data_IF_395823999723
#
_entry.id   IF_395823999723
#
_cell.length_a   1.000
_cell.length_b   1.000
_cell.length_c   1.000
_cell.angle_alpha   90.00
_cell.angle_beta   90.00
_cell.angle_gamma   90.00
#
_symmetry.space_group_name_H-M   'P 1'
#
loop_
_entity.id
_entity.type
_entity.pdbx_description
1 polymer ?
#
# COMPACT_ATOMS: atom_id res chain seq x y z
N UNK A 1 -11.15 -23.57 -4.62
CA UNK A 1 -11.57 -22.62 -3.16
C UNK A 1 -11.57 -21.16 -2.94
N UNK A 2 -13.10 -20.86 -3.55
CA UNK A 2 -13.56 -19.82 -3.97
C UNK A 2 -13.44 -18.74 -2.79
N UNK A 3 -11.73 -17.93 -2.60
CA UNK A 3 -11.82 -16.82 -1.94
C UNK A 3 -12.79 -16.05 -2.02
N UNK A 4 -14.05 -15.39 -0.90
CA UNK A 4 -14.27 -14.38 -0.77
C UNK A 4 -14.45 -13.10 -1.42
N UNK A 5 -13.37 -12.43 -0.77
CA UNK A 5 -11.80 -11.55 -1.00
C UNK A 5 -11.35 -11.37 -2.26
N UNK A 6 -11.20 -12.04 -3.59
CA UNK A 6 -10.52 -12.38 -4.79
C UNK A 6 -12.14 -12.07 -5.89
N UNK A 7 -13.36 -12.81 -4.57
CA UNK A 7 -14.31 -12.24 -5.68
C UNK A 7 -14.95 -11.04 -5.88
N UNK A 8 -14.70 -10.48 -4.81
CA UNK A 8 -15.21 -8.82 -4.30
C UNK A 8 -14.28 -8.16 -5.40
N UNK A 9 -12.87 -8.42 -4.95
CA UNK A 9 -12.05 -7.76 -6.13
C UNK A 9 -12.42 -7.58 -7.34
N UNK A 10 -13.05 -8.60 -8.08
CA UNK A 10 -13.26 -8.91 -9.50
C UNK A 10 -14.11 -8.30 -9.96
N UNK A 11 -15.26 -8.52 -8.88
CA UNK A 11 -16.44 -7.84 -8.65
C UNK A 11 -16.39 -6.05 -8.62
N UNK A 12 -15.59 -5.55 -8.05
CA UNK A 12 -15.43 -4.33 -8.29
C UNK A 12 -14.47 -3.70 -9.28
N UNK A 13 -14.02 -4.49 -10.09
CA UNK A 13 -12.59 -4.17 -11.12
C UNK A 13 -13.77 -4.29 -12.30
N UNK A 14 -14.83 -5.40 -12.51
CA UNK A 14 -15.83 -5.44 -13.56
C UNK A 14 -16.80 -4.10 -13.32
N UNK A 15 -17.13 -3.44 -12.53
CA UNK A 15 -18.18 -2.01 -12.06
C UNK A 15 -17.67 -1.11 -12.65
N UNK A 16 -15.94 -1.04 -12.49
CA UNK A 16 -15.63 0.10 -12.68
C UNK A 16 -14.89 0.32 -14.32
N UNK A 17 -15.55 -0.81 -14.74
CA UNK A 17 -14.89 -0.68 -16.44
C UNK A 17 -13.72 -1.04 -16.88
N UNK A 18 -13.30 -2.43 -15.86
CA UNK A 18 -12.13 -3.38 -16.49
C UNK A 18 -12.24 -4.61 -16.87
N UNK A 19 -12.14 -5.03 -17.90
CA UNK A 19 -12.13 -6.09 -18.91
C UNK A 19 -11.92 -7.36 -17.99
N UNK A 20 -12.88 -8.77 -18.33
CA UNK A 20 -12.79 -9.58 -17.34
C UNK A 20 -10.86 -10.42 -17.70
N UNK A 21 -10.79 -10.93 -16.67
CA UNK A 21 -9.51 -10.88 -16.89
C UNK A 21 -8.92 -12.28 -17.43
N UNK A 22 -8.03 -12.55 -18.60
CA UNK A 22 -7.82 -13.77 -18.85
C UNK A 22 -7.03 -14.63 -17.47
N UNK A 23 -7.24 -14.23 -16.58
CA UNK A 23 -6.23 -14.63 -15.58
C UNK A 23 -7.01 -14.92 -14.38
N UNK A 24 -6.96 -15.67 -13.76
CA UNK A 24 -7.57 -16.03 -12.16
C UNK A 24 -6.24 -15.88 -11.21
N UNK A 25 -6.54 -15.40 -9.69
CA UNK A 25 -5.84 -15.27 -8.88
C UNK A 25 -6.19 -17.10 -7.71
N UNK A 26 -4.74 -17.13 -7.81
CA UNK A 26 -5.10 -18.79 -6.50
C UNK A 26 -3.60 -18.31 -5.64
N UNK A 27 -3.90 -19.21 -4.67
CA UNK A 27 -2.50 -19.10 -3.68
C UNK A 27 -1.75 -20.16 -3.73
N UNK A 28 -0.27 -19.97 -4.08
CA UNK A 28 0.59 -21.04 -4.19
C UNK A 28 1.60 -20.96 -2.73
N UNK A 29 1.19 -22.48 -2.77
CA UNK A 29 2.43 -22.38 -1.13
C UNK A 29 3.94 -21.40 -1.27
N UNK A 30 4.15 -21.25 -0.36
CA UNK A 30 5.51 -21.23 -0.03
C UNK A 30 5.80 -20.01 -0.81
N UNK A 31 4.57 -19.03 -1.77
CA UNK A 31 4.89 -17.80 -2.93
C UNK A 31 3.76 -16.92 -2.30
N UNK A 32 2.89 -17.02 -1.79
CA UNK A 32 2.07 -16.48 -2.00
C UNK A 32 0.69 -16.65 -2.83
N UNK A 33 -0.13 -15.05 -3.01
CA UNK A 33 -0.95 -15.14 -3.98
C UNK A 33 0.16 -15.23 -5.60
N UNK A 34 -0.79 -15.40 -6.17
CA UNK A 34 -0.21 -15.45 -7.86
C UNK A 34 -1.50 -15.15 -8.87
N UNK A 35 -1.43 -15.03 -9.91
CA UNK A 35 -1.87 -15.10 -11.58
C UNK A 35 -2.02 -16.57 -12.25
N UNK A 36 -3.03 -16.73 -12.73
CA UNK A 36 -2.88 -18.29 -13.36
C UNK A 36 -3.77 -18.01 -14.28
N UNK A 37 -3.16 -18.38 -15.93
CA UNK A 37 -4.23 -18.46 -16.98
C UNK A 37 -5.26 -19.41 -16.97
N UNK A 38 -6.39 -18.78 -17.19
CA UNK A 38 -7.18 -19.84 -17.44
C UNK A 38 -7.87 -20.35 -18.87
N UNK A 39 -6.91 -20.22 -19.04
CA UNK A 39 -6.83 -20.41 -20.92
C UNK A 39 -5.70 -19.87 -22.09
N UNK A 40 -5.09 -20.16 -23.04
CA UNK A 40 -3.94 -20.10 -23.94
C UNK A 40 -4.53 -18.99 -24.08
N UNK A 41 -2.78 -17.91 -23.78
CA UNK A 41 -3.03 -16.48 -24.18
C UNK A 41 -1.83 -16.74 -25.45
N UNK A 42 -2.24 -16.17 -26.09
CA UNK A 42 -0.93 -15.92 -27.71
C UNK A 42 -0.23 -15.03 -27.57
N UNK A 43 0.56 -14.97 -27.46
CA UNK A 43 1.93 -13.83 -27.96
C UNK A 43 1.16 -12.22 -28.41
N UNK A 44 1.95 -11.31 -27.62
CA UNK A 44 1.48 -10.02 -27.73
C UNK A 44 0.01 -9.50 -27.49
N UNK A 45 -0.38 -10.56 -27.25
CA UNK A 45 -2.02 -10.21 -26.23
C UNK A 45 -1.77 -9.13 -24.84
N UNK A 46 -2.65 -8.71 -25.12
CA UNK A 46 -2.88 -7.88 -22.93
C UNK A 46 -3.82 -8.80 -22.45
N UNK A 47 -2.82 -9.41 -21.77
CA UNK A 47 -3.09 -10.21 -20.49
C UNK A 47 -4.12 -9.34 -19.63
N UNK A 48 -3.80 -8.46 -18.82
CA UNK A 48 -4.54 -7.16 -17.72
C UNK A 48 -4.10 -6.06 -18.51
N UNK A 49 -5.76 -5.34 -18.08
CA UNK A 49 -5.82 -4.08 -18.65
C UNK A 49 -6.77 -3.58 -17.46
N UNK A 50 -5.94 -2.55 -16.76
CA UNK A 50 -6.21 -1.80 -15.43
C UNK A 50 -6.71 -0.17 -15.90
N UNK A 51 -8.00 0.06 -15.75
CA UNK A 51 -8.62 1.35 -15.80
C UNK A 51 -8.07 2.69 -15.07
N UNK A 52 -7.88 3.64 -15.82
CA UNK A 52 -7.04 4.78 -14.86
C UNK A 52 -7.96 4.69 -13.56
N UNK A 53 -8.84 4.99 -13.60
CA UNK A 53 -9.91 5.36 -12.32
C UNK A 53 -9.21 4.18 -11.17
N UNK A 54 -8.70 2.82 -11.59
CA UNK A 54 -8.54 2.12 -10.67
C UNK A 54 -6.79 2.21 -9.89
N UNK A 55 -6.04 3.27 -10.75
CA UNK A 55 -5.18 3.33 -10.11
C UNK A 55 -4.90 4.83 -9.32
N UNK A 56 -4.12 4.60 -8.23
CA UNK A 56 -3.45 5.18 -7.24
C UNK A 56 -2.24 6.03 -7.64
N UNK A 57 -2.47 7.13 -8.20
CA UNK A 57 -0.80 7.92 -8.22
C UNK A 57 -0.98 9.04 -7.39
N UNK A 58 0.34 9.69 -7.30
CA UNK A 58 0.17 10.93 -6.39
C UNK A 58 -0.88 12.28 -6.75
N UNK A 59 -0.83 12.32 -8.22
CA UNK A 59 -1.65 13.53 -7.90
C UNK A 59 -3.23 13.18 -8.01
N UNK A 60 -3.71 11.54 -8.26
CA UNK A 60 -5.20 11.25 -7.64
C UNK A 60 -5.20 11.28 -6.44
N UNK A 61 -4.18 11.30 -5.62
CA UNK A 61 -4.31 11.21 -3.90
C UNK A 61 -4.65 12.70 -3.85
N UNK A 62 -3.50 13.30 -4.06
CA UNK A 62 -3.44 14.80 -3.81
C UNK A 62 -4.49 15.75 -4.17
N UNK A 63 -5.06 15.51 -5.56
CA UNK A 63 -6.19 16.07 -5.79
C UNK A 63 -8.37 15.60 -5.68
N UNK A 64 -7.72 14.59 -5.73
CA UNK A 64 -8.82 13.64 -5.62
C UNK A 64 -9.86 12.50 -4.44
N UNK A 65 -8.40 12.18 -4.11
CA UNK A 65 -8.96 11.12 -3.18
C UNK A 65 -8.58 11.54 -1.27
N UNK A 66 -7.92 12.28 -1.15
CA UNK A 66 -7.24 12.87 -0.29
C UNK A 66 -6.29 14.39 0.09
N UNK A 67 -7.48 14.93 -0.98
CA UNK A 67 -6.55 16.12 -0.70
C UNK A 67 -6.02 17.49 0.31
N UNK A 68 -7.05 16.44 2.00
CA UNK A 68 -6.10 16.66 3.23
C UNK A 68 -4.90 17.10 3.56
N UNK A 69 -3.99 15.63 2.77
CA UNK A 69 -3.39 15.58 2.42
C UNK A 69 -1.94 17.18 2.17
N UNK A 70 -2.96 17.88 1.34
CA UNK A 70 -2.07 19.23 0.68
C UNK A 70 -2.14 20.43 1.56
N UNK A 71 -2.78 20.10 2.85
CA UNK A 71 -2.92 20.91 4.10
C UNK A 71 -1.79 21.09 4.97
N UNK A 72 -1.04 19.70 4.83
CA UNK A 72 0.54 20.45 5.58
C UNK A 72 1.47 21.03 4.76
N UNK A 73 1.99 21.56 4.91
CA UNK A 73 3.72 21.99 4.12
C UNK A 73 4.60 21.80 3.78
N UNK A 74 4.62 20.37 4.55
CA UNK A 74 5.55 19.03 4.32
C UNK A 74 4.80 18.31 3.08
N UNK A 75 3.39 18.01 3.21
CA UNK A 75 3.17 17.17 1.98
C UNK A 75 4.07 17.61 0.78
N UNK A 76 4.18 18.45 0.08
CA UNK A 76 4.42 19.31 -1.22
C UNK A 76 6.36 18.21 -1.07
N UNK A 77 7.22 18.25 -0.05
CA UNK A 77 8.39 17.14 -0.11
C UNK A 77 8.13 16.09 -0.17
N UNK A 78 7.04 15.16 0.69
CA UNK A 78 7.15 13.92 0.27
C UNK A 78 7.73 13.56 -0.85
N UNK A 79 7.96 11.69 -1.06
CA UNK A 79 8.25 11.56 -2.18
C UNK A 79 6.64 10.82 -2.79
N UNK A 80 6.76 10.57 -4.10
CA UNK A 80 5.50 9.73 -4.76
C UNK A 80 4.94 8.17 -3.77
N UNK A 81 6.17 7.57 -3.48
CA UNK A 81 5.57 6.61 -2.69
C UNK A 81 5.24 6.66 -1.18
N UNK A 82 5.98 7.78 -0.34
CA UNK A 82 5.28 8.41 0.96
C UNK A 82 4.08 9.06 0.87
N UNK A 83 3.72 9.80 -0.36
CA UNK A 83 2.18 9.71 -0.43
C UNK A 83 1.09 8.80 -0.63
N UNK A 84 1.86 7.72 -1.35
CA UNK A 84 0.84 6.64 -1.71
C UNK A 84 0.88 5.92 -0.22
N UNK A 85 2.38 5.35 0.18
CA UNK A 85 1.93 4.88 2.05
C UNK A 85 0.98 5.70 2.99
N UNK A 86 1.29 6.89 3.18
CA UNK A 86 0.11 7.71 3.77
C UNK A 86 -1.39 7.92 3.25
N UNK A 87 -1.68 7.87 2.34
CA UNK A 87 -2.82 7.30 1.65
C UNK A 87 -2.97 6.12 1.95
N UNK A 88 -2.74 5.09 1.88
CA UNK A 88 -3.23 3.95 2.32
C UNK A 88 -3.46 3.42 3.88
N UNK A 89 -2.60 4.17 4.71
CA UNK A 89 -2.34 3.77 5.88
C UNK A 89 -3.48 4.87 6.44
N UNK A 90 -4.27 6.16 5.83
CA UNK A 90 -5.27 6.87 6.57
C UNK A 90 -6.52 6.11 5.67
N UNK A 91 -6.41 5.10 5.08
CA UNK A 91 -7.21 4.19 4.61
C UNK A 91 -7.21 3.17 5.29
N UNK A 92 -6.75 2.41 5.37
CA UNK A 92 -6.54 1.75 6.73
C UNK A 92 -7.22 1.95 8.05
N UNK A 93 -7.03 3.27 8.51
CA UNK A 93 -7.19 3.84 9.69
C UNK A 93 -8.89 3.96 9.58
N UNK A 94 -9.63 4.11 8.52
CA UNK A 94 -10.57 5.04 8.40
C UNK A 94 -11.00 5.87 8.56
N UNK A 95 -9.48 6.89 8.32
CA UNK A 95 -9.56 8.06 8.61
C UNK A 95 -10.34 9.46 8.62
N UNK A 96 -10.87 9.75 9.26
CA UNK A 96 -12.53 10.97 8.89
C UNK A 96 -11.84 12.02 8.38
N UNK A 97 -10.21 11.92 7.72
CA UNK A 97 -10.43 12.93 6.75
C UNK A 97 -10.29 12.76 5.29
N UNK A 98 -10.69 11.50 5.14
CA UNK A 98 -10.85 10.64 4.24
C UNK A 98 -12.06 10.45 3.95
N UNK A 99 -12.96 10.56 2.41
CA UNK A 99 -14.40 10.97 2.62
C UNK A 99 -15.05 9.33 2.52
N UNK A 100 -15.88 8.87 3.20
CA UNK A 100 -16.53 7.74 3.27
C UNK A 100 -16.58 7.03 2.16
N UNK A 101 -17.02 7.49 0.92
CA UNK A 101 -16.96 7.17 -0.78
C UNK A 101 -16.06 6.62 -1.07
N UNK A 102 -14.86 7.00 -0.60
CA UNK A 102 -13.35 6.64 -1.00
C UNK A 102 -13.19 5.72 -0.07
N UNK A 103 -12.70 5.34 1.13
CA UNK A 103 -12.91 4.33 2.01
C UNK A 103 -14.11 2.99 1.19
N UNK A 104 -15.04 3.09 0.77
CA UNK A 104 -16.01 2.37 0.34
C UNK A 104 -15.13 1.64 -1.16
N UNK A 105 -15.43 2.71 -2.06
CA UNK A 105 -14.70 2.64 -2.78
C UNK A 105 -13.33 1.36 -3.29
N UNK A 106 -12.25 2.01 -2.11
CA UNK A 106 -11.05 0.96 -2.25
C UNK A 106 -10.80 -0.22 -1.30
N UNK A 107 -12.08 -0.54 -0.34
CA UNK A 107 -12.14 -1.52 0.33
C UNK A 107 -12.11 -2.84 -0.41
N UNK A 108 -12.41 -2.97 -1.42
CA UNK A 108 -11.83 -4.65 -2.23
C UNK A 108 -10.60 -4.39 -2.25
N UNK A 109 -10.07 -3.55 -2.75
CA UNK A 109 -8.68 -3.66 -3.23
C UNK A 109 -7.74 -4.04 -1.41
N UNK A 110 -8.07 -3.27 -0.59
CA UNK A 110 -7.38 -3.07 0.83
C UNK A 110 -7.56 -4.46 1.53
N UNK A 111 -8.49 -4.97 1.54
CA UNK A 111 -9.51 -6.32 1.86
C UNK A 111 -8.45 -7.46 1.33
N UNK A 112 -7.85 -7.47 -0.10
CA UNK A 112 -6.47 -8.15 -0.80
C UNK A 112 -5.31 -7.64 -0.64
N UNK A 113 -5.27 -6.82 0.28
CA UNK A 113 -3.43 -6.74 0.60
C UNK A 113 -2.67 -7.87 1.26
N UNK A 114 -1.59 -8.13 1.32
CA UNK A 114 -1.11 -8.45 2.23
C UNK A 114 -0.84 -7.57 3.56
N UNK A 115 -1.05 -8.77 4.94
CA UNK A 115 -0.74 -7.79 6.26
C UNK A 115 0.68 -7.96 6.68
N UNK A 116 1.48 -8.83 6.08
CA UNK A 116 2.49 -8.93 6.47
C UNK A 116 3.45 -9.60 5.39
N UNK A 117 4.85 -8.58 4.85
CA UNK A 117 5.81 -9.37 3.55
C UNK A 117 7.30 -9.32 4.36
N UNK A 118 7.42 -10.17 3.80
CA UNK A 118 8.89 -10.95 3.53
C UNK A 118 9.92 -9.45 3.53
N UNK A 119 10.24 -8.62 3.57
CA UNK A 119 10.89 -7.41 3.53
C UNK A 119 12.41 -7.71 4.33
N UNK A 120 13.77 -8.09 3.74
CA UNK A 120 14.72 -8.47 4.14
C UNK A 120 15.29 -7.33 5.01
N UNK A 121 14.86 -6.08 5.23
CA UNK A 121 15.00 -5.02 5.87
C UNK A 121 14.18 -4.88 7.47
N UNK A 122 13.09 -5.34 7.50
CA UNK A 122 12.81 -5.45 8.69
C UNK A 122 13.01 -7.18 9.37
N UNK A 123 13.97 -7.87 9.06
CA UNK A 123 14.18 -9.46 9.37
C UNK A 123 15.76 -8.85 10.26
N UNK A 124 15.72 -8.89 11.44
CA UNK A 124 16.64 -9.09 12.19
C UNK A 124 18.09 -10.32 11.93
N UNK A 125 17.35 -11.18 12.07
CA UNK A 125 18.00 -12.70 11.50
C UNK A 125 18.88 -12.88 10.03
N UNK A 126 18.11 -11.88 9.33
CA UNK A 126 18.72 -11.92 7.96
C UNK A 126 19.65 -10.68 7.91
N UNK A 127 20.17 -9.39 9.09
CA UNK A 127 21.01 -8.98 8.71
C UNK A 127 22.13 -9.04 9.64
N UNK A 128 22.06 -9.88 10.69
CA UNK A 128 23.21 -10.75 11.57
C UNK A 128 23.78 -11.71 10.79
N UNK A 129 23.20 -11.96 9.38
CA UNK A 129 23.40 -13.35 8.87
C UNK A 129 24.84 -12.99 8.38
N UNK A 130 25.77 -13.98 8.68
CA UNK A 130 27.31 -13.92 8.40
C UNK A 130 27.86 -14.11 7.03
N UNK A 131 26.68 -15.15 6.24
CA UNK A 131 27.13 -15.56 5.33
C UNK A 131 26.35 -14.34 4.00
N UNK A 132 25.67 -13.60 4.44
CA UNK A 132 25.11 -12.12 3.47
C UNK A 132 26.52 -11.07 3.30
N UNK A 133 26.56 -10.73 1.73
CA UNK A 133 27.68 -10.53 1.44
C UNK A 133 27.83 -9.35 1.82
N UNK A 134 28.49 -8.22 1.10
CA UNK A 134 28.74 -6.96 2.07
C UNK A 134 28.44 -5.72 1.33
N UNK A 135 28.31 -5.72 0.27
CA UNK A 135 27.62 -5.19 -0.62
C UNK A 135 26.17 -5.31 -0.68
N UNK A 136 25.56 -6.49 -0.61
CA UNK A 136 23.82 -6.85 0.40
C UNK A 136 23.96 -5.86 1.17
N UNK A 137 24.79 -6.38 2.60
CA UNK A 137 24.57 -5.88 3.86
C UNK A 137 24.30 -4.25 3.78
N UNK A 138 24.97 -3.16 3.27
CA UNK A 138 25.36 -1.97 2.77
C UNK A 138 23.91 -1.92 1.79
N UNK A 139 23.14 -2.43 0.90
CA UNK A 139 22.17 -2.22 0.19
C UNK A 139 21.31 -2.24 1.30
N UNK A 140 21.23 -2.97 2.47
CA UNK A 140 19.98 -3.34 3.49
C UNK A 140 19.80 -2.37 4.53
N UNK A 141 21.38 -1.68 4.74
CA UNK A 141 21.07 -0.63 5.61
C UNK A 141 20.87 0.73 4.92
N UNK A 142 21.03 0.94 3.96
CA UNK A 142 20.67 1.86 3.11
C UNK A 142 18.85 2.31 3.23
N UNK A 143 17.98 0.95 2.54
CA UNK A 143 16.84 0.64 2.23
C UNK A 143 16.47 0.78 3.90
N UNK A 144 17.31 0.05 5.14
CA UNK A 144 16.45 0.53 6.51
C UNK A 144 16.34 2.08 6.68
N UNK A 145 17.61 2.77 6.65
CA UNK A 145 17.74 3.98 6.42
C UNK A 145 16.95 4.86 5.55
N UNK A 146 16.46 4.72 4.39
CA UNK A 146 15.43 5.23 3.76
C UNK A 146 14.15 5.04 4.25
N UNK A 147 13.64 4.00 4.71
CA UNK A 147 12.35 3.48 5.43
C UNK A 147 11.99 4.57 6.74
N UNK A 148 13.25 4.40 7.40
CA UNK A 148 13.31 5.30 8.88
C UNK A 148 13.10 7.02 8.11
N UNK A 149 13.23 7.47 7.68
CA UNK A 149 13.23 8.72 6.92
C UNK A 149 12.09 8.97 6.51
N UNK A 150 11.41 8.41 5.22
CA UNK A 150 10.05 8.23 4.68
C UNK A 150 9.33 8.28 5.61
N UNK A 151 9.60 7.06 6.44
CA UNK A 151 8.47 7.08 8.03
C UNK A 151 8.33 8.31 9.03
N UNK A 152 9.18 9.16 9.07
CA UNK A 152 9.26 10.10 10.02
C UNK A 152 9.01 11.78 9.24
N UNK A 153 8.70 11.07 7.48
CA UNK A 153 8.36 11.98 6.86
C UNK A 153 6.82 12.22 6.52
N UNK A 154 6.55 10.66 6.39
CA UNK A 154 5.20 10.97 6.55
C UNK A 154 4.39 11.17 8.55
N UNK A 155 5.07 11.06 8.91
CA UNK A 155 4.57 11.05 10.81
C UNK A 155 4.65 12.32 10.99
N UNK A 156 5.85 13.43 10.53
CA UNK A 156 5.10 14.33 10.40
C UNK A 156 4.44 15.54 10.05
N UNK A 157 4.02 14.77 8.86
CA UNK A 157 2.71 15.44 7.73
C UNK A 157 1.33 14.81 8.69
N UNK A 158 1.40 13.64 9.21
CA UNK A 158 0.20 13.29 10.05
C UNK A 158 -0.02 14.51 11.01
N UNK A 159 0.98 14.41 11.96
CA UNK A 159 0.92 15.26 13.03
C UNK A 159 0.69 17.00 12.53
N UNK A 160 1.12 17.37 11.72
CA UNK A 160 0.75 18.46 11.37
C UNK A 160 -1.01 18.41 10.56
N UNK A 161 -1.71 17.54 10.63
CA UNK A 161 -3.22 17.13 10.48
C UNK A 161 -3.91 16.81 11.38
N UNK A 162 -3.48 16.56 12.52
CA UNK A 162 -3.72 16.58 13.95
C UNK A 162 -3.98 17.47 14.31
N UNK A 163 -2.68 18.28 14.35
CA UNK A 163 -2.44 19.74 15.11
C UNK A 163 -3.67 20.58 14.38
N UNK A 164 -3.71 20.47 13.03
CA UNK A 164 -5.01 21.16 12.82
C UNK A 164 -6.63 20.68 12.79
N UNK A 165 -6.73 19.50 13.91
CA UNK A 165 -8.09 18.91 14.04
C UNK A 165 -8.48 18.15 12.65
N UNK A 166 -7.85 17.85 11.76
CA UNK A 166 -8.20 17.44 10.88
C UNK A 166 -8.15 15.62 10.63
N UNK A 167 -7.15 15.06 11.83
CA UNK A 167 -7.10 13.84 12.42
C UNK A 167 -7.71 13.75 13.56
N UNK A 168 -8.37 13.00 13.83
CA UNK A 168 -9.04 12.74 15.30
C UNK A 168 -7.95 12.18 16.66
N UNK A 169 -7.81 12.33 17.54
CA UNK A 169 -6.83 12.19 18.57
C UNK A 169 -6.39 10.73 18.84
N UNK A 170 -7.60 10.07 18.67
CA UNK A 170 -7.29 8.70 18.57
C UNK A 170 -6.49 7.49 17.83
N UNK A 171 -5.93 8.42 16.84
CA UNK A 171 -5.07 7.99 15.77
C UNK A 171 -3.68 7.66 15.82
N UNK A 172 -3.10 8.92 17.54
CA UNK A 172 -2.30 8.93 17.98
C UNK A 172 -1.31 7.80 18.98
N UNK A 173 -2.30 6.49 19.42
CA UNK A 173 -1.34 5.63 20.42
C UNK A 173 -0.83 4.88 19.39
N UNK A 174 -1.23 4.09 18.26
CA UNK A 174 -1.03 3.14 17.39
C UNK A 174 0.64 2.90 16.47
N UNK A 175 0.88 4.09 16.63
CA UNK A 175 1.85 4.38 15.45
C UNK A 175 3.14 4.76 16.05
N UNK A 176 3.16 4.80 17.37
CA UNK A 176 4.65 3.94 18.31
C UNK A 176 5.10 2.90 19.22
N UNK A 177 3.17 2.23 19.05
CA UNK A 177 3.79 0.74 20.12
C UNK A 177 4.18 -0.47 19.30
N UNK A 178 3.50 -0.68 18.29
CA UNK A 178 3.14 -1.66 17.36
C UNK A 178 4.31 -1.84 16.03
N UNK A 179 4.93 -1.05 16.22
CA UNK A 179 6.66 -1.43 15.68
C UNK A 179 8.04 -1.63 16.48
N UNK A 180 7.50 -2.45 17.95
CA UNK A 180 8.51 -2.85 18.70
C UNK A 180 8.85 -4.26 17.66
N UNK A 181 10.19 -4.48 17.18
CA UNK A 181 10.30 -5.71 16.85
C UNK A 181 10.35 -6.81 17.82
N UNK A 182 9.42 -8.23 17.57
CA UNK A 182 9.72 -9.09 18.63
C UNK A 182 9.90 -10.39 16.97
#
# INVERSE_FOLDING_TARGET
MDDPTIRRLLDWWRENGAPEPVLEIRGVPGAGRGMFAIRDIEPNKPIVQVPRNLLVSRAAVLSKWCSVLTKSPRAARLSEHCVLAAFLVLLKLQAPCVAPSVHEFWAPYLATVPTQFTNLFFDEAVYDCEFLPQDTKRRIETQIRTAHTDLAAITAVLHDLVDQHLLPLYCQPRLCSSWRCG
#
